data_IF_368127735977
#
_entry.id   IF_368127735977
#
_cell.length_a   1.000
_cell.length_b   1.000
_cell.length_c   1.000
_cell.angle_alpha   90.00
_cell.angle_beta   90.00
_cell.angle_gamma   90.00
#
_symmetry.space_group_name_H-M   'P 1'
#
loop_
_entity.id
_entity.type
_entity.pdbx_description
1 polymer ?
#
# COMPACT_ATOMS: atom_id res chain seq x y z
N UNK A 1 6.89 -2.04 -6.69
CA UNK A 1 7.25 -2.83 -5.17
C UNK A 1 6.44 -1.67 -4.47
N UNK A 2 5.25 -2.85 -4.16
CA UNK A 2 4.87 -2.17 -3.01
C UNK A 2 5.10 -2.23 -1.21
N UNK A 3 4.61 -1.07 -0.42
CA UNK A 3 5.14 -0.80 1.13
C UNK A 3 4.34 -2.48 1.43
N UNK A 4 3.49 -2.55 1.90
CA UNK A 4 2.46 -3.89 1.92
C UNK A 4 3.56 -5.19 1.83
N UNK A 5 4.08 -5.13 0.88
CA UNK A 5 5.05 -6.65 0.60
C UNK A 5 6.42 -5.98 0.94
N UNK A 6 7.21 -5.25 0.52
CA UNK A 6 8.35 -4.75 1.61
C UNK A 6 8.32 -5.30 3.30
N UNK A 7 7.26 -5.08 3.93
CA UNK A 7 6.91 -5.39 5.46
C UNK A 7 6.77 -6.72 5.19
N UNK A 8 5.88 -7.24 4.28
CA UNK A 8 5.88 -8.82 4.03
C UNK A 8 7.02 -9.70 4.48
N UNK A 9 8.07 -9.05 3.43
CA UNK A 9 9.47 -9.60 3.19
C UNK A 9 9.85 -9.54 4.70
N UNK A 10 10.48 -8.12 5.44
CA UNK A 10 10.95 -8.03 6.41
C UNK A 10 10.90 -8.78 7.80
N UNK A 11 9.16 -8.88 7.62
CA UNK A 11 8.40 -9.70 8.90
C UNK A 11 8.72 -10.78 8.57
N UNK A 12 8.87 -12.10 7.92
CA UNK A 12 8.82 -13.24 7.40
C UNK A 12 10.38 -13.38 7.71
N UNK A 13 11.25 -12.53 7.50
CA UNK A 13 13.34 -13.02 7.79
C UNK A 13 13.47 -12.87 9.23
N UNK A 14 12.23 -12.52 10.01
CA UNK A 14 12.58 -12.16 11.75
C UNK A 14 11.73 -13.21 12.03
N UNK A 15 10.61 -14.58 11.39
CA UNK A 15 9.64 -15.27 12.16
C UNK A 15 10.24 -16.42 11.17
N UNK A 16 10.35 -17.34 12.23
CA UNK A 16 10.33 -19.22 11.54
C UNK A 16 9.54 -20.19 11.72
N UNK A 17 7.94 -19.83 11.23
CA UNK A 17 7.03 -19.91 11.64
C UNK A 17 5.85 -20.70 10.34
N UNK A 18 5.49 -21.37 10.30
CA UNK A 18 5.08 -22.35 8.92
C UNK A 18 4.16 -21.16 8.18
N UNK A 19 4.94 -21.37 7.16
CA UNK A 19 3.93 -20.44 5.73
C UNK A 19 2.99 -19.60 5.62
N UNK A 20 1.85 -20.33 6.55
CA UNK A 20 0.37 -20.06 5.95
C UNK A 20 -0.12 -19.13 7.13
N UNK A 21 0.32 -19.63 8.55
CA UNK A 21 -0.05 -18.92 9.55
C UNK A 21 0.79 -17.42 9.68
N UNK A 22 1.84 -17.11 9.21
CA UNK A 22 2.66 -15.85 9.07
C UNK A 22 1.97 -15.23 7.64
N UNK A 23 1.02 -15.66 7.22
CA UNK A 23 0.42 -14.49 6.01
C UNK A 23 -1.00 -13.76 7.23
N UNK A 24 -1.52 -14.76 7.36
CA UNK A 24 -2.95 -14.09 8.58
C UNK A 24 -2.36 -13.25 9.97
N UNK A 25 -1.37 -13.43 10.03
CA UNK A 25 -0.30 -12.55 11.28
C UNK A 25 0.54 -11.57 10.15
N UNK A 26 0.82 -11.71 9.50
CA UNK A 26 1.11 -10.40 8.83
C UNK A 26 0.24 -9.48 8.39
N UNK A 27 -0.83 -10.06 7.52
CA UNK A 27 -2.42 -9.16 7.50
C UNK A 27 -2.30 -8.61 8.96
N UNK A 28 -2.95 -9.33 9.86
CA UNK A 28 -3.04 -8.29 11.08
C UNK A 28 -1.98 -7.53 11.60
N UNK A 29 -1.00 -7.84 12.14
CA UNK A 29 0.55 -6.89 12.58
C UNK A 29 0.48 -5.37 11.24
N UNK A 30 0.36 -5.89 9.87
CA UNK A 30 0.24 -4.41 9.31
C UNK A 30 -0.96 -3.34 9.11
N UNK A 31 -2.05 -4.50 9.42
CA UNK A 31 -3.22 -3.48 9.86
C UNK A 31 -3.67 -2.71 11.12
N UNK A 32 -2.71 -3.13 12.08
CA UNK A 32 -2.65 -2.72 13.46
C UNK A 32 -1.08 -1.72 13.63
N UNK A 33 -0.63 -1.51 12.54
CA UNK A 33 0.77 -1.04 12.54
C UNK A 33 0.02 0.95 12.57
N UNK A 34 0.94 1.71 13.43
CA UNK A 34 0.52 3.29 12.94
C UNK A 34 1.16 3.56 11.79
N UNK A 35 0.72 4.84 11.35
CA UNK A 35 1.11 5.00 10.33
C UNK A 35 2.29 5.55 10.11
N UNK A 36 3.65 5.92 11.50
CA UNK A 36 4.69 6.41 11.63
C UNK A 36 5.87 4.95 11.58
N UNK A 37 5.13 3.39 12.23
CA UNK A 37 5.48 2.74 11.93
C UNK A 37 5.36 2.10 10.33
N UNK A 38 4.56 2.53 9.76
CA UNK A 38 3.97 2.27 8.00
C UNK A 38 5.28 3.21 7.43
N UNK A 39 5.39 4.26 7.86
CA UNK A 39 6.54 5.26 7.03
C UNK A 39 7.80 4.62 6.15
N UNK A 40 8.55 4.08 6.90
CA UNK A 40 9.62 3.31 6.57
C UNK A 40 9.36 2.96 5.18
N UNK A 41 8.35 1.93 5.49
CA UNK A 41 8.00 0.87 3.85
C UNK A 41 7.11 1.86 2.58
N UNK A 42 6.59 2.78 3.29
CA UNK A 42 5.65 4.09 1.89
C UNK A 42 7.34 3.95 1.48
N UNK A 43 7.85 4.61 1.84
CA UNK A 43 8.57 5.78 1.64
C UNK A 43 10.04 4.62 0.83
N UNK A 44 9.89 3.92 1.26
CA UNK A 44 10.53 2.77 0.51
C UNK A 44 10.43 2.63 -0.58
N UNK A 45 9.12 1.99 -0.64
CA UNK A 45 8.08 1.20 -1.25
C UNK A 45 7.82 2.78 -2.93
N UNK A 46 8.08 4.33 -2.68
CA UNK A 46 7.79 5.32 -3.54
C UNK A 46 9.15 5.47 -4.17
N UNK A 47 10.12 5.07 -3.63
CA UNK A 47 11.42 5.20 -3.73
C UNK A 47 11.50 4.36 -4.82
N UNK A 48 11.47 3.26 -4.52
CA UNK A 48 11.82 1.97 -5.90
C UNK A 48 10.68 2.18 -6.99
N UNK A 49 9.68 2.91 -6.81
CA UNK A 49 8.68 2.97 -7.87
C UNK A 49 9.62 4.22 -8.39
N UNK A 50 9.85 5.02 -8.36
CA UNK A 50 10.67 6.25 -8.84
C UNK A 50 11.88 5.85 -9.68
N UNK A 51 12.89 5.25 -8.84
CA UNK A 51 13.83 4.37 -9.46
C UNK A 51 13.55 3.13 -10.19
N UNK A 52 12.73 2.30 -10.72
CA UNK A 52 12.41 2.24 -11.69
C UNK A 52 11.57 2.54 -12.82
N UNK A 53 10.81 3.93 -12.95
CA UNK A 53 10.45 4.75 -13.68
C UNK A 53 11.51 5.39 -14.54
N UNK A 54 12.39 5.53 -13.63
CA UNK A 54 13.60 6.73 -14.23
C UNK A 54 14.49 5.08 -15.32
N UNK A 55 14.81 3.89 -14.68
CA UNK A 55 15.31 2.83 -15.32
C UNK A 55 14.90 2.19 -16.21
N UNK A 56 13.49 2.32 -16.66
CA UNK A 56 12.37 2.34 -17.22
C UNK A 56 11.55 3.14 -17.93
N UNK A 57 12.06 4.21 -18.60
CA UNK A 57 11.04 5.27 -19.01
C UNK A 57 9.90 4.73 -19.51
N UNK A 58 10.01 3.90 -20.50
CA UNK A 58 9.67 3.23 -21.98
C UNK A 58 8.24 2.05 -21.62
N UNK A 59 8.62 1.79 -20.09
CA UNK A 59 7.29 0.76 -19.23
C UNK A 59 5.85 1.00 -19.01
N UNK A 60 5.39 0.57 -20.13
CA UNK A 60 4.06 0.59 -19.86
C UNK A 60 3.14 -0.54 -19.28
N UNK A 61 2.83 -0.40 -17.85
CA UNK A 61 2.27 -1.16 -17.06
C UNK A 61 1.05 -1.84 -17.79
N UNK A 62 1.03 -3.20 -17.81
CA UNK A 62 0.08 -4.28 -18.47
C UNK A 62 -0.92 -4.20 -17.74
N UNK A 63 -1.79 -3.18 -17.47
CA UNK A 63 -3.24 -3.97 -17.24
C UNK A 63 -3.80 -5.39 -16.97
N UNK A 64 -3.10 -6.82 -16.34
CA UNK A 64 -3.81 -7.73 -16.77
C UNK A 64 -5.45 -7.84 -16.50
N UNK A 65 -6.43 -7.53 -17.42
CA UNK A 65 -7.90 -7.91 -16.72
C UNK A 65 -7.77 -8.74 -16.17
N UNK A 66 -7.97 -8.28 -14.78
CA UNK A 66 -8.73 -9.97 -13.78
C UNK A 66 -9.84 -10.58 -14.40
N UNK A 67 -10.05 -11.76 -15.00
CA UNK A 67 -10.95 -12.74 -15.02
C UNK A 67 -11.96 -12.40 -14.16
N UNK A 68 -12.70 -12.12 -13.87
CA UNK A 68 -13.48 -12.28 -12.48
C UNK A 68 -13.98 -13.65 -11.95
N UNK A 69 -13.00 -14.38 -11.37
CA UNK A 69 -13.85 -16.02 -10.82
C UNK A 69 -14.59 -15.18 -9.87
N UNK A 70 -15.94 -15.68 -9.63
CA UNK A 70 -17.09 -15.11 -9.23
C UNK A 70 -17.25 -15.18 -7.66
N UNK A 71 -17.21 -13.79 -6.98
CA UNK A 71 -17.98 -12.96 -5.79
C UNK A 71 -17.47 -14.22 -4.32
N UNK A 72 -16.57 -13.21 -3.85
CA UNK A 72 -16.58 -13.67 -2.11
C UNK A 72 -17.61 -12.37 -1.66
N UNK A 73 -18.53 -12.80 -1.29
CA UNK A 73 -19.09 -11.28 -0.13
C UNK A 73 -17.81 -10.49 0.93
N UNK A 74 -17.78 -10.03 0.65
CA UNK A 74 -16.82 -9.64 2.19
C UNK A 74 -17.81 -8.50 2.74
N UNK A 75 -18.18 -8.61 3.88
CA UNK A 75 -19.24 -7.90 4.97
C UNK A 75 -17.97 -6.40 5.17
N UNK A 76 -18.54 -5.62 5.55
CA UNK A 76 -17.13 -4.59 6.02
C UNK A 76 -18.32 -3.11 5.64
N UNK A 77 -18.94 -2.75 6.43
CA UNK A 77 -19.43 -1.44 6.92
C UNK A 77 -19.23 -1.12 8.03
N UNK A 78 -17.77 -0.81 8.55
CA UNK A 78 -17.40 -0.38 9.76
C UNK A 78 -17.26 1.29 9.79
N UNK A 79 -17.88 1.72 10.19
CA UNK A 79 -18.23 3.74 9.87
C UNK A 79 -16.56 4.05 10.09
N UNK A 80 -15.56 3.92 10.67
CA UNK A 80 -14.12 4.11 11.14
C UNK A 80 -13.33 3.91 9.72
N UNK A 81 -13.63 3.25 8.74
CA UNK A 81 -12.90 3.32 7.83
C UNK A 81 -13.40 4.56 7.07
N UNK A 82 -14.84 5.10 7.01
CA UNK A 82 -15.10 6.50 6.28
C UNK A 82 -14.60 7.39 6.27
N UNK A 83 -14.28 7.80 7.41
CA UNK A 83 -13.40 9.00 8.02
C UNK A 83 -11.78 8.77 7.36
N UNK A 84 -10.92 7.39 7.05
CA UNK A 84 -10.16 7.32 7.17
C UNK A 84 -10.23 7.76 5.45
N UNK A 85 -11.13 7.39 4.37
CA UNK A 85 -11.33 7.49 2.94
C UNK A 85 -11.59 8.75 2.85
N UNK A 86 -12.07 9.90 3.84
CA UNK A 86 -12.55 11.03 3.82
C UNK A 86 -11.61 11.75 3.99
N UNK A 87 -10.67 11.65 4.55
CA UNK A 87 -9.13 12.01 5.52
C UNK A 87 -7.95 11.87 3.81
N UNK A 88 -8.31 10.76 3.23
CA UNK A 88 -7.39 11.10 1.79
C UNK A 88 -7.53 11.44 0.74
N UNK A 89 -8.80 11.62 0.67
CA UNK A 89 -9.92 12.75 -0.34
C UNK A 89 -9.39 13.87 0.51
N UNK A 90 -9.18 14.70 1.26
CA UNK A 90 -8.64 15.75 1.74
C UNK A 90 -7.40 16.14 0.93
N UNK A 91 -6.33 15.33 1.20
CA UNK A 91 -5.09 15.38 1.22
C UNK A 91 -4.72 15.14 -0.07
N UNK A 92 -5.31 14.17 -0.79
CA UNK A 92 -4.68 13.83 -2.43
C UNK A 92 -5.34 14.66 -3.50
N UNK A 93 -6.07 15.18 -3.17
CA UNK A 93 -7.30 16.22 -4.62
C UNK A 93 -6.33 17.98 -4.21
N UNK A 94 -5.28 17.92 -3.22
CA UNK A 94 -4.80 19.63 -3.61
C UNK A 94 -3.44 19.19 -5.21
N UNK A 95 -4.06 19.54 -5.97
CA UNK A 95 -2.99 19.82 -6.85
C UNK A 95 -2.11 21.10 -6.95
N UNK A 96 -0.54 20.41 -7.27
CA UNK A 96 0.40 21.78 -7.31
C UNK A 96 0.38 23.09 -7.76
N UNK A 97 -0.62 23.06 -7.91
CA UNK A 97 -0.60 25.03 -8.68
C UNK A 97 -1.04 26.21 -7.93
N UNK A 98 -0.63 27.03 -7.60
CA UNK A 98 0.02 28.17 -6.77
C UNK A 98 0.21 27.92 -5.89
N UNK A 99 1.48 28.24 -5.67
CA UNK A 99 2.96 28.81 -4.96
C UNK A 99 3.97 29.22 -6.06
N UNK A 100 3.19 30.41 -6.86
CA UNK A 100 4.16 31.20 -7.46
C UNK A 100 3.09 32.45 -7.69
N UNK A 101 3.62 33.43 -5.95
CA UNK A 101 3.25 34.95 -6.12
C UNK A 101 3.34 35.14 -4.93
N UNK A 102 4.61 35.94 -4.17
CA UNK A 102 5.09 36.81 -4.07
C UNK A 102 6.44 37.33 -3.96
#
# INVERSE_FOLDING_TARGET
MNAFFEFSQSYRQNEKSLNRIIQEEIGLKWRSMNVRDREPYVNSSIRKKEQFKRENPNFKEKRIRSVRRRKFKFVNNSPETMQQEQFFKKYMNKSPEKMQEK
#
